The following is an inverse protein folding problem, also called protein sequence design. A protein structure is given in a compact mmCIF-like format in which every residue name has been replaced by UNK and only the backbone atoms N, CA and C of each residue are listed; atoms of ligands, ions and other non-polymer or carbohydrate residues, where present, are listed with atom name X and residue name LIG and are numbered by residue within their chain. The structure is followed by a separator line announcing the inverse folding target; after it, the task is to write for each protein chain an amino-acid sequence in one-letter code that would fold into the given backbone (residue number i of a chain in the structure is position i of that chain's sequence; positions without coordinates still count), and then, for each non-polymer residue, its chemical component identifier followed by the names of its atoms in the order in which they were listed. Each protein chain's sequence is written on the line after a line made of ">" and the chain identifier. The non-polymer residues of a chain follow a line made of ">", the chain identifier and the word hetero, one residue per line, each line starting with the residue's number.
data_IF_616103585191
#
_entry.id   IF_616103585191
#
_cell.length_a   1.000
_cell.length_b   1.000
_cell.length_c   1.000
_cell.angle_alpha   90.00
_cell.angle_beta   90.00
_cell.angle_gamma   90.00
#
_symmetry.space_group_name_H-M   'P 1'
#
loop_
_entity.id
_entity.type
_entity.pdbx_description
1 polymer ?
#
# COMPACT_ATOMS: atom_id res chain seq x y z
N UNK A 1 44.73 44.38 10.65
CA UNK A 1 42.67 45.01 10.96
C UNK A 1 42.05 43.61 10.57
N UNK A 2 41.53 43.32 11.81
CA UNK A 2 40.77 42.50 12.55
C UNK A 2 39.33 42.68 12.11
N UNK A 3 38.69 41.82 11.66
CA UNK A 3 36.87 42.66 11.17
C UNK A 3 35.83 41.29 12.45
N UNK A 4 35.51 42.22 13.28
CA UNK A 4 34.48 41.30 14.23
C UNK A 4 33.72 41.00 13.69
N UNK A 5 33.20 39.53 14.02
CA UNK A 5 32.09 38.98 13.12
C UNK A 5 30.87 38.98 14.50
N UNK A 6 30.30 39.73 14.46
CA UNK A 6 28.74 39.56 15.51
C UNK A 6 27.80 38.54 15.23
N UNK A 7 27.63 37.61 16.27
CA UNK A 7 26.75 36.64 16.67
C UNK A 7 25.18 37.29 16.47
N UNK A 8 24.58 36.65 15.53
CA UNK A 8 23.11 36.81 15.59
C UNK A 8 22.14 36.36 15.95
N UNK A 9 21.56 36.38 17.48
CA UNK A 9 21.05 35.71 18.29
C UNK A 9 20.13 35.53 17.81
N UNK A 10 19.28 34.17 17.42
CA UNK A 10 17.88 33.95 16.85
C UNK A 10 16.72 33.76 18.20
N UNK A 11 16.12 34.52 18.41
CA UNK A 11 14.91 34.70 19.50
C UNK A 11 13.80 33.83 19.04
N UNK A 12 13.28 32.79 19.99
CA UNK A 12 12.10 31.73 19.82
C UNK A 12 11.06 32.53 20.36
N UNK A 13 10.00 32.29 19.38
CA UNK A 13 8.57 32.64 19.96
C UNK A 13 7.73 31.69 20.87
N UNK A 14 7.18 32.93 21.22
CA UNK A 14 6.41 31.82 22.81
C UNK A 14 5.54 31.07 22.33
N UNK A 15 5.09 30.18 23.04
CA UNK A 15 3.95 29.13 23.48
C UNK A 15 2.76 30.04 23.92
N UNK A 16 1.68 30.18 23.15
CA UNK A 16 0.36 30.31 23.41
C UNK A 16 -0.44 28.87 24.04
N UNK A 17 -0.98 29.71 25.38
CA UNK A 17 -1.51 28.63 26.30
C UNK A 17 -2.78 28.05 25.41
N UNK A 18 -2.85 27.21 24.93
CA UNK A 18 -4.67 26.78 24.43
C UNK A 18 -5.39 26.00 25.93
N UNK A 19 -6.38 26.50 26.48
CA UNK A 19 -7.48 26.47 27.05
C UNK A 19 -8.15 24.96 26.56
N UNK A 20 -7.87 23.92 27.55
CA UNK A 20 -8.76 22.94 27.31
C UNK A 20 -10.41 23.03 27.07
N UNK A 21 -11.55 22.34 25.85
CA UNK A 21 -12.71 22.74 26.18
C UNK A 21 -13.35 21.98 27.51
N UNK A 22 -14.55 22.11 28.16
CA UNK A 22 -15.14 21.91 29.06
C UNK A 22 -15.70 20.73 28.66
N UNK A 23 -16.04 19.59 29.48
CA UNK A 23 -16.78 18.33 29.09
C UNK A 23 -18.18 18.53 28.50
N UNK A 24 -18.90 18.27 27.86
CA UNK A 24 -20.06 17.93 27.22
C UNK A 24 -20.81 16.33 27.58
N UNK A 25 -22.04 16.76 28.50
CA UNK A 25 -22.58 15.38 28.96
C UNK A 25 -23.31 14.95 28.09
N UNK A 26 -22.88 13.89 27.39
CA UNK A 26 -23.37 12.80 26.05
C UNK A 26 -23.79 11.52 26.96
N UNK A 27 -25.39 11.55 26.98
CA UNK A 27 -26.31 10.58 27.26
C UNK A 27 -25.54 9.17 26.98
N UNK A 28 -26.22 8.01 27.82
CA UNK A 28 -25.79 6.81 27.67
C UNK A 28 -26.92 5.88 26.68
N UNK A 29 -26.80 5.40 25.72
CA UNK A 29 -27.73 4.53 25.32
C UNK A 29 -27.91 2.96 26.39
N UNK A 30 -28.61 2.73 26.03
CA UNK A 30 -29.64 1.91 26.39
C UNK A 30 -29.17 0.31 26.40
N UNK A 31 -29.42 -0.78 27.39
CA UNK A 31 -28.87 -1.63 27.03
C UNK A 31 -29.62 -2.62 26.27
N UNK A 32 -28.69 -3.56 25.34
CA UNK A 32 -29.32 -4.70 23.97
C UNK A 32 -29.78 -5.76 24.92
N UNK A 33 -30.96 -6.18 24.27
CA UNK A 33 -31.64 -7.57 24.71
C UNK A 33 -30.52 -8.50 23.59
N UNK A 34 -31.00 -9.76 25.22
CA UNK A 34 -30.54 -10.64 24.85
C UNK A 34 -31.04 -11.54 24.04
N UNK A 35 -30.39 -12.48 22.91
CA UNK A 35 -30.65 -13.38 21.90
C UNK A 35 -30.83 -14.70 22.39
N UNK A 36 -32.47 -14.61 21.92
CA UNK A 36 -33.37 -15.75 21.89
C UNK A 36 -32.62 -17.24 20.87
N UNK A 37 -32.58 -18.00 21.19
CA UNK A 37 -32.14 -19.22 21.10
C UNK A 37 -33.51 -19.64 20.79
N UNK A 38 -33.04 -20.36 18.69
CA UNK A 38 -34.07 -20.80 18.44
C UNK A 38 -33.59 -22.82 17.99
N UNK A 39 -34.62 -24.18 19.00
CA UNK A 39 -33.75 -25.09 17.83
C UNK A 39 -34.05 -25.57 16.52
N UNK A 40 -33.15 -26.57 15.80
CA UNK A 40 -33.15 -27.80 15.44
C UNK A 40 -33.71 -27.66 13.74
N UNK A 41 -33.34 -27.45 12.58
CA UNK A 41 -33.78 -28.04 11.97
C UNK A 41 -32.68 -29.37 11.13
N UNK A 42 -32.44 -30.33 11.11
CA UNK A 42 -31.84 -31.61 10.08
C UNK A 42 -32.34 -31.55 9.00
N UNK A 43 -31.31 -31.80 8.32
CA UNK A 43 -31.91 -32.61 6.64
C UNK A 43 -31.60 -32.30 5.57
N UNK A 44 -30.75 -32.46 4.88
CA UNK A 44 -30.59 -33.12 3.57
C UNK A 44 -29.33 -33.55 3.00
N UNK A 45 -29.49 -34.99 2.89
CA UNK A 45 -28.33 -35.20 1.97
C UNK A 45 -28.47 -35.45 0.22
N UNK A 46 -28.19 -35.31 -0.37
CA UNK A 46 -28.36 -34.52 -1.99
C UNK A 46 -27.18 -34.30 -2.33
N UNK A 47 -26.56 -35.77 -3.46
CA UNK A 47 -25.56 -35.91 -4.27
C UNK A 47 -25.06 -34.76 -4.68
N UNK A 48 -23.89 -34.27 -4.93
CA UNK A 48 -23.15 -33.49 -5.86
C UNK A 48 -22.31 -34.32 -6.32
N UNK A 49 -22.28 -34.55 -7.80
CA UNK A 49 -21.55 -35.30 -8.44
C UNK A 49 -20.27 -34.64 -8.78
N UNK A 50 -19.39 -35.72 -8.22
CA UNK A 50 -17.46 -35.51 -8.30
C UNK A 50 -17.42 -34.25 -9.95
N UNK A 51 -17.42 -33.20 -9.37
CA UNK A 51 -16.69 -32.38 -10.35
C UNK A 51 -15.04 -32.44 -10.28
N UNK A 52 -14.46 -33.50 -11.35
CA UNK A 52 -13.05 -33.40 -11.07
C UNK A 52 -12.70 -32.25 -10.75
N UNK A 53 -11.55 -32.20 -9.57
CA UNK A 53 -11.15 -31.04 -9.51
C UNK A 53 -10.05 -30.62 -10.79
N UNK A 54 -10.25 -29.48 -11.37
CA UNK A 54 -9.08 -29.35 -12.02
C UNK A 54 -8.31 -28.53 -10.89
N UNK A 55 -7.24 -29.01 -11.04
CA UNK A 55 -5.74 -28.10 -10.24
C UNK A 55 -5.47 -26.99 -10.91
N UNK A 56 -6.29 -25.75 -10.72
CA UNK A 56 -6.19 -24.51 -10.93
C UNK A 56 -5.31 -24.12 -9.94
N UNK A 57 -4.12 -24.11 -9.20
CA UNK A 57 -3.32 -23.32 -8.59
C UNK A 57 -4.12 -22.10 -9.00
N UNK A 58 -4.49 -21.00 -7.99
CA UNK A 58 -4.80 -20.11 -8.32
C UNK A 58 -3.36 -19.04 -7.87
N UNK A 59 -3.13 -18.17 -8.76
CA UNK A 59 -1.77 -16.95 -8.57
C UNK A 59 -1.58 -16.61 -7.37
N UNK A 60 -2.78 -16.38 -6.32
CA UNK A 60 -3.07 -15.67 -5.31
C UNK A 60 -3.95 -16.60 -4.24
N UNK A 61 -4.05 -16.40 -2.67
CA UNK A 61 -4.60 -16.62 -1.68
C UNK A 61 -5.91 -15.97 -2.59
N UNK A 62 -6.80 -16.69 -1.71
CA UNK A 62 -8.33 -16.36 -1.97
C UNK A 62 -8.88 -14.81 -1.92
N UNK A 63 -8.52 -14.23 -0.83
CA UNK A 63 -8.46 -13.07 -0.31
C UNK A 63 -7.88 -11.87 -0.59
N UNK A 64 -6.65 -12.11 -1.38
CA UNK A 64 -5.98 -11.71 -2.01
C UNK A 64 -6.78 -11.66 -3.48
N UNK A 65 -7.04 -12.15 -3.92
CA UNK A 65 -7.16 -13.02 -5.68
C UNK A 65 -8.47 -12.05 -5.29
N UNK A 66 -9.55 -12.10 -4.68
CA UNK A 66 -10.71 -11.36 -4.37
C UNK A 66 -10.76 -9.68 -3.74
N UNK A 67 -9.69 -8.88 -3.09
CA UNK A 67 -9.76 -7.70 -3.46
C UNK A 67 -9.02 -7.25 -4.62
N UNK A 68 -7.78 -7.67 -5.33
CA UNK A 68 -7.46 -7.34 -6.78
C UNK A 68 -9.30 -7.53 -7.59
N UNK A 69 -9.51 -8.69 -7.90
CA UNK A 69 -10.96 -8.24 -8.23
C UNK A 69 -11.83 -7.18 -8.18
N UNK A 70 -12.05 -6.75 -6.83
CA UNK A 70 -12.93 -5.76 -6.27
C UNK A 70 -12.32 -4.75 -6.66
N UNK A 71 -11.15 -4.54 -7.01
CA UNK A 71 -10.42 -3.31 -7.92
C UNK A 71 -10.62 -3.24 -8.91
N UNK A 72 -10.66 -4.54 -9.58
CA UNK A 72 -11.27 -4.34 -10.99
C UNK A 72 -10.04 -5.17 -11.87
N UNK A 73 -9.16 -5.56 -11.19
CA UNK A 73 -7.98 -6.71 -11.82
C UNK A 73 -8.95 -8.09 -12.38
N UNK A 74 -8.63 -8.55 -13.40
CA UNK A 74 -8.35 -9.99 -13.92
C UNK A 74 -6.86 -10.32 -14.83
N UNK A 75 -6.66 -11.83 -14.47
CA UNK A 75 -5.30 -12.09 -14.69
C UNK A 75 -4.97 -11.33 -16.25
N UNK A 76 -5.93 -11.28 -17.04
CA UNK A 76 -6.08 -11.05 -18.83
C UNK A 76 -5.82 -9.83 -18.94
N UNK A 77 -6.07 -8.47 -17.29
CA UNK A 77 -6.02 -7.44 -17.90
C UNK A 77 -4.80 -6.46 -18.17
N UNK A 78 -4.40 -5.86 -19.49
CA UNK A 78 -3.71 -5.10 -19.59
C UNK A 78 -3.91 -3.74 -20.19
N UNK A 79 -3.31 -2.74 -19.24
CA UNK A 79 -3.66 -1.27 -19.84
C UNK A 79 -2.27 -1.05 -20.47
N UNK A 80 -2.66 0.26 -20.73
CA UNK A 80 -1.77 1.67 -21.53
C UNK A 80 -0.46 2.09 -20.91
N UNK A 81 0.75 1.99 -20.34
CA UNK A 81 1.90 2.32 -19.30
C UNK A 81 2.04 3.36 -19.95
N UNK A 82 1.99 3.92 -21.36
CA UNK A 82 2.97 4.72 -22.54
C UNK A 82 2.91 6.91 -21.54
N UNK A 83 2.02 6.70 -20.66
CA UNK A 83 2.08 7.51 -19.20
C UNK A 83 3.24 7.77 -18.52
N UNK A 84 3.08 6.17 -18.16
CA UNK A 84 4.22 6.48 -17.24
C UNK A 84 5.41 5.61 -17.14
N UNK A 85 5.54 5.43 -18.50
CA UNK A 85 6.68 5.51 -19.82
C UNK A 85 7.10 6.83 -19.50
N UNK A 86 6.34 7.77 -20.06
CA UNK A 86 6.72 9.34 -19.93
C UNK A 86 7.17 9.95 -19.03
N UNK A 87 6.46 9.52 -17.46
CA UNK A 87 6.98 9.85 -16.29
C UNK A 87 8.02 9.76 -15.80
N UNK A 88 8.45 8.33 -16.00
CA UNK A 88 9.81 7.33 -15.64
C UNK A 88 10.84 8.28 -16.36
N UNK A 89 10.97 8.50 -17.80
CA UNK A 89 11.94 9.25 -18.69
C UNK A 89 12.51 10.47 -18.34
N UNK A 90 11.14 11.22 -17.95
CA UNK A 90 11.25 12.62 -17.30
C UNK A 90 11.97 12.64 -16.11
N UNK A 91 11.63 11.88 -15.41
CA UNK A 91 12.40 11.63 -14.02
C UNK A 91 13.58 10.85 -13.64
N UNK A 92 14.39 10.83 -15.25
CA UNK A 92 15.79 10.09 -15.25
C UNK A 92 15.71 8.57 -15.19
N UNK A 93 14.51 7.77 -14.67
CA UNK A 93 14.75 6.35 -15.13
C UNK A 93 14.85 5.69 -15.94
N UNK A 94 15.68 4.47 -16.38
CA UNK A 94 15.87 4.15 -17.10
C UNK A 94 14.13 2.75 -17.43
N UNK A 95 13.92 2.56 -18.82
CA UNK A 95 13.36 1.44 -19.08
C UNK A 95 13.30 0.16 -18.33
N UNK A 96 12.50 -0.12 -17.29
CA UNK A 96 12.77 -1.81 -17.19
C UNK A 96 10.94 -2.57 -16.88
N UNK A 97 11.83 -4.12 -17.84
CA UNK A 97 10.66 -4.95 -18.32
C UNK A 97 9.65 -5.20 -17.46
N UNK A 98 10.41 -5.73 -16.12
CA UNK A 98 9.57 -5.96 -14.92
C UNK A 98 8.81 -4.96 -14.34
N UNK A 99 9.17 -3.83 -14.29
CA UNK A 99 8.28 -2.68 -13.54
C UNK A 99 7.18 -2.32 -14.82
N UNK A 100 7.72 -2.50 -16.27
CA UNK A 100 6.65 -2.19 -17.17
C UNK A 100 5.56 -3.26 -17.13
N UNK A 101 6.16 -4.10 -16.94
CA UNK A 101 5.50 -6.09 -17.02
C UNK A 101 4.17 -5.56 -15.78
N UNK A 102 5.00 -5.29 -14.48
CA UNK A 102 3.67 -5.18 -13.71
C UNK A 102 2.51 -3.96 -13.62
N UNK A 103 3.36 -3.01 -14.31
CA UNK A 103 2.22 -2.01 -14.55
C UNK A 103 1.54 -2.14 -15.39
N UNK A 104 1.75 -2.70 -16.44
CA UNK A 104 0.88 -3.10 -17.79
C UNK A 104 -0.60 -4.37 -16.84
N UNK A 105 -0.06 -4.84 -15.79
CA UNK A 105 -1.11 -5.83 -15.38
C UNK A 105 -1.94 -4.93 -14.27
N UNK A 106 -1.01 -4.65 -13.55
CA UNK A 106 -1.73 -3.95 -11.64
C UNK A 106 -1.68 -2.33 -11.92
N UNK A 107 -1.15 -1.33 -13.00
CA UNK A 107 -1.17 -0.15 -13.11
C UNK A 107 -2.48 0.52 -12.99
N UNK A 108 -3.27 1.55 -12.19
CA UNK A 108 -4.36 2.41 -12.25
C UNK A 108 -5.42 1.45 -11.41
N UNK A 109 -4.89 0.31 -10.67
CA UNK A 109 -5.82 -0.34 -9.69
C UNK A 109 -6.23 0.47 -8.86
N UNK A 110 -6.95 0.71 -7.88
CA UNK A 110 -7.12 1.09 -6.35
C UNK A 110 -7.83 0.48 -5.43
N UNK A 111 -6.80 -0.35 -4.57
CA UNK A 111 -7.35 -1.36 -4.02
C UNK A 111 -7.47 -0.78 -2.88
N UNK A 112 -8.93 -0.89 -2.18
CA UNK A 112 -9.73 -0.74 -0.71
C UNK A 112 -9.69 -1.60 0.02
N UNK A 113 -9.14 -1.72 0.95
CA UNK A 113 -8.81 -2.52 2.03
C UNK A 113 -8.86 -2.37 3.45
N UNK A 114 -9.26 -2.65 4.60
CA UNK A 114 -8.82 -2.61 5.47
C UNK A 114 -9.36 -3.48 6.71
N UNK A 115 -9.10 -2.95 7.90
CA UNK A 115 -9.08 -3.87 9.25
C UNK A 115 -8.46 -4.84 9.93
N UNK A 116 -7.85 -6.03 10.22
CA UNK A 116 -6.84 -6.61 10.70
C UNK A 116 -5.85 -7.43 9.34
N UNK A 117 -4.78 -7.50 9.48
CA UNK A 117 -4.27 -8.18 8.83
C UNK A 117 -3.27 -8.72 9.26
N UNK A 118 -2.29 -9.74 8.69
CA UNK A 118 -1.62 -10.95 9.26
C UNK A 118 -0.51 -10.32 10.87
N UNK A 119 -0.34 -9.14 10.10
CA UNK A 119 0.83 -8.60 11.06
C UNK A 119 0.53 -7.38 11.17
N UNK A 120 0.37 -6.58 10.59
CA UNK A 120 -0.39 -5.22 10.94
C UNK A 120 -1.59 -5.18 9.80
N UNK A 121 -2.35 -3.62 9.82
CA UNK A 121 -3.69 -3.33 9.92
C UNK A 121 -3.18 -3.31 8.15
N UNK A 122 -4.44 -3.98 7.60
CA UNK A 122 -4.58 -3.69 6.05
C UNK A 122 -4.99 -2.08 5.78
N UNK A 123 -4.48 -1.58 5.08
CA UNK A 123 -3.99 -0.57 4.30
C UNK A 123 -4.57 -0.09 2.66
N UNK A 124 -5.46 0.77 2.59
CA UNK A 124 -5.48 0.97 1.32
C UNK A 124 -4.60 1.32 0.08
N UNK A 125 -4.59 1.27 -1.04
CA UNK A 125 -3.44 1.40 -2.12
C UNK A 125 -4.08 1.57 -3.35
N UNK A 126 -2.77 2.56 -4.01
CA UNK A 126 -3.08 2.59 -5.63
C UNK A 126 -1.84 2.60 -6.32
N UNK A 127 -2.11 1.64 -7.26
CA UNK A 127 -0.73 1.35 -8.39
C UNK A 127 -1.04 2.74 -9.25
N UNK A 128 -0.13 3.87 -8.96
CA UNK A 128 -0.45 4.77 -10.22
C UNK A 128 0.67 6.02 -9.83
N UNK A 129 2.39 5.28 -10.56
CA UNK A 129 3.58 6.38 -10.80
C UNK A 129 3.29 7.68 -10.86
N UNK A 130 1.91 8.09 -11.57
CA UNK A 130 1.77 10.06 -11.88
C UNK A 130 1.10 10.77 -10.69
N UNK A 131 0.90 9.21 -9.27
CA UNK A 131 0.69 10.29 -8.15
C UNK A 131 1.93 10.71 -7.13
N UNK A 132 3.22 10.03 -8.04
CA UNK A 132 4.54 10.54 -6.85
C UNK A 132 5.18 11.32 -7.69
N UNK A 133 4.23 12.31 -8.48
CA UNK A 133 5.34 13.70 -8.77
C UNK A 133 5.50 14.78 -7.99
N UNK A 134 6.53 15.29 -8.04
CA UNK A 134 8.00 15.13 -6.87
C UNK A 134 8.09 15.00 -5.75
N UNK A 135 7.93 13.45 -6.22
CA UNK A 135 8.94 12.43 -5.13
C UNK A 135 10.21 11.36 -5.55
N UNK A 136 10.13 11.84 -6.54
CA UNK A 136 11.11 10.95 -7.64
C UNK A 136 12.76 11.38 -7.08
N UNK A 137 12.86 12.40 -6.31
CA UNK A 137 14.13 12.72 -6.21
C UNK A 137 14.30 11.46 -4.45
N UNK A 138 13.35 11.85 -3.87
CA UNK A 138 13.03 10.46 -2.96
C UNK A 138 13.83 9.48 -2.99
N UNK A 139 13.14 8.91 -4.09
CA UNK A 139 13.64 7.71 -5.00
C UNK A 139 14.87 7.11 -5.58
N UNK A 140 14.97 8.41 -5.72
CA UNK A 140 16.38 8.16 -6.52
C UNK A 140 17.93 8.20 -5.38
N UNK A 141 17.50 8.90 -4.46
CA UNK A 141 18.03 8.57 -2.98
C UNK A 141 18.02 7.66 -2.53
N UNK A 142 17.28 7.17 -2.23
CA UNK A 142 16.90 5.36 -0.97
C UNK A 142 17.31 4.71 -2.33
N UNK A 143 17.14 4.70 -3.97
CA UNK A 143 17.94 3.64 -4.57
C UNK A 143 19.21 3.97 -4.56
N UNK A 144 20.14 5.03 -4.92
CA UNK A 144 21.18 5.13 -4.73
C UNK A 144 21.80 4.56 -3.22
N UNK A 145 21.05 4.57 -1.90
CA UNK A 145 21.63 4.09 -0.84
C UNK A 145 21.59 2.52 -1.04
N UNK A 146 20.35 1.99 -1.10
CA UNK A 146 20.08 0.21 -1.55
C UNK A 146 20.84 0.13 -2.48
N UNK A 147 21.80 0.54 -3.21
CA UNK A 147 22.22 -0.15 -4.86
C UNK A 147 21.26 -0.58 -5.72
N UNK A 148 20.37 0.21 -5.85
CA UNK A 148 19.29 -0.50 -6.74
C UNK A 148 18.27 0.78 -7.18
N UNK A 149 17.90 0.55 -8.82
CA UNK A 149 16.79 1.59 -9.53
C UNK A 149 15.88 1.35 -8.06
N UNK A 150 15.26 2.22 -7.96
CA UNK A 150 14.08 2.03 -6.94
C UNK A 150 12.62 3.17 -7.97
N UNK A 151 11.92 2.35 -8.61
CA UNK A 151 10.89 3.16 -9.67
C UNK A 151 9.68 3.30 -8.71
N UNK A 152 8.77 4.12 -8.73
CA UNK A 152 7.95 5.15 -7.79
C UNK A 152 6.81 4.19 -8.38
N UNK A 153 5.97 3.56 -7.84
CA UNK A 153 5.12 2.81 -8.72
C UNK A 153 2.99 3.57 -7.80
N UNK A 154 3.50 3.94 -6.86
CA UNK A 154 1.92 4.22 -6.09
C UNK A 154 1.88 4.87 -4.60
N UNK A 155 0.97 4.85 -4.31
CA UNK A 155 0.43 5.25 -2.93
C UNK A 155 0.06 4.31 -2.19
N UNK A 156 0.66 4.25 -0.86
CA UNK A 156 -0.21 3.70 0.33
C UNK A 156 -0.83 4.78 1.29
N UNK A 157 -1.93 3.72 1.86
CA UNK A 157 -2.63 4.52 3.13
C UNK A 157 -3.06 6.02 2.30
N UNK A 158 -3.98 6.37 1.13
CA UNK A 158 -4.00 7.77 0.83
C UNK A 158 -2.64 8.47 1.17
N UNK A 159 -1.90 8.62 0.42
CA UNK A 159 -0.58 8.45 0.63
C UNK A 159 0.04 9.04 1.60
N UNK A 160 -0.09 8.62 2.72
CA UNK A 160 1.06 8.58 3.76
C UNK A 160 2.03 8.42 3.60
N UNK A 161 2.24 6.96 2.97
CA UNK A 161 3.03 6.40 2.54
C UNK A 161 3.59 6.13 0.95
N UNK A 162 4.51 6.01 0.25
CA UNK A 162 4.85 5.90 -0.94
C UNK A 162 5.63 4.30 -1.21
N UNK A 163 4.64 3.85 -2.32
CA UNK A 163 5.42 2.05 -2.94
C UNK A 163 6.51 2.52 -4.14
N UNK A 164 7.10 1.93 -4.01
CA UNK A 164 8.31 1.63 -4.75
C UNK A 164 8.14 0.11 -5.34
N UNK A 165 9.10 0.17 -6.73
CA UNK A 165 9.43 -1.19 -7.04
C UNK A 165 11.13 -1.20 -7.63
N UNK A 166 11.91 -2.09 -7.27
CA UNK A 166 13.33 -2.45 -7.83
C UNK A 166 12.74 -3.40 -9.71
N UNK A 167 13.74 -3.50 -9.99
CA UNK A 167 14.52 -3.78 -11.19
C UNK A 167 14.13 -5.65 -11.21
N UNK A 168 14.65 -6.10 -9.68
CA UNK A 168 13.79 -6.92 -9.41
C UNK A 168 12.48 -7.99 -9.39
N UNK A 169 11.43 -6.43 -9.31
CA UNK A 169 10.09 -6.42 -8.64
C UNK A 169 9.39 -6.46 -7.63
N UNK A 170 10.70 -6.56 -6.73
CA UNK A 170 10.79 -6.36 -4.80
C UNK A 170 10.09 -5.06 -4.95
N UNK A 171 8.82 -5.18 -3.94
CA UNK A 171 7.84 -4.08 -3.67
C UNK A 171 8.62 -3.40 -2.76
N UNK A 172 8.72 -2.12 -2.43
CA UNK A 172 8.95 -1.29 -1.34
C UNK A 172 8.15 -0.19 -0.62
N UNK A 173 8.18 0.25 0.97
CA UNK A 173 7.74 1.39 1.08
C UNK A 173 8.57 2.01 1.67
N UNK A 174 8.37 3.69 1.43
CA UNK A 174 9.03 4.99 1.17
C UNK A 174 8.48 5.91 1.73
N UNK A 175 9.38 5.99 2.62
CA UNK A 175 9.02 7.49 3.73
C UNK A 175 10.11 8.35 4.21
N UNK A 176 10.40 8.45 4.94
CA UNK A 176 11.42 8.63 5.71
C UNK A 176 11.99 7.73 6.57
N UNK A 177 12.13 6.39 6.33
CA UNK A 177 12.61 5.28 6.05
C UNK A 177 12.61 4.57 5.06
N UNK A 178 13.00 3.29 5.13
CA UNK A 178 12.52 2.40 3.93
C UNK A 178 12.48 0.69 4.83
N UNK A 179 11.55 0.02 3.94
CA UNK A 179 10.76 -1.29 4.08
C UNK A 179 10.66 -2.17 2.68
N UNK A 180 11.17 -3.01 2.79
CA UNK A 180 11.04 -4.38 1.38
C UNK A 180 9.92 -4.96 1.90
N UNK A 181 9.09 -5.56 1.28
CA UNK A 181 8.03 -6.83 0.58
C UNK A 181 9.02 -8.01 -0.23
N UNK A 182 8.05 -8.97 -0.56
CA UNK A 182 8.83 -9.97 -1.39
C UNK A 182 8.58 -9.58 -2.59
N UNK A 183 8.57 -9.99 -3.66
CA UNK A 183 8.94 -9.51 -5.30
C UNK A 183 7.58 -10.03 -5.77
N UNK A 184 6.86 -9.34 -6.93
CA UNK A 184 5.71 -9.61 -7.68
C UNK A 184 4.57 -9.89 -7.06
N UNK A 185 3.76 -10.76 -7.21
CA UNK A 185 3.09 -11.57 -6.50
C UNK A 185 2.92 -11.92 -5.11
N UNK A 186 4.08 -12.21 -4.86
CA UNK A 186 4.11 -12.28 -3.44
C UNK A 186 3.94 -11.21 -2.66
N UNK A 187 5.00 -10.11 -2.91
CA UNK A 187 4.95 -8.97 -2.71
C UNK A 187 3.56 -8.16 -2.26
N UNK A 188 2.31 -8.07 -3.75
CA UNK A 188 1.61 -7.84 -3.94
C UNK A 188 0.16 -8.55 -2.56
N UNK A 189 0.76 -9.59 -2.54
CA UNK A 189 0.02 -10.44 -1.40
C UNK A 189 0.48 -9.94 0.08
N UNK A 190 1.28 -10.08 0.22
CA UNK A 190 2.20 -9.40 1.19
C UNK A 190 1.57 -8.14 1.85
N UNK A 191 1.24 -7.03 1.24
CA UNK A 191 0.99 -5.74 0.93
C UNK A 191 -0.47 -6.03 1.67
N UNK A 192 -1.30 -6.66 0.81
CA UNK A 192 -3.02 -6.89 0.73
C UNK A 192 -3.34 -7.60 1.93
N UNK A 193 -2.49 -8.54 2.25
CA UNK A 193 -2.94 -9.44 3.13
C UNK A 193 -2.03 -8.91 4.94
N UNK A 194 -1.44 -7.54 4.99
CA UNK A 194 -1.06 -6.55 6.39
C UNK A 194 0.54 -7.39 6.37
N UNK A 195 1.17 -8.22 5.82
CA UNK A 195 2.35 -8.37 6.45
C UNK A 195 3.53 -7.28 6.79
N UNK A 196 4.02 -7.51 7.29
CA UNK A 196 4.96 -6.28 7.73
C UNK A 196 6.06 -6.01 6.93
N UNK A 197 6.79 -5.29 6.13
CA UNK A 197 7.68 -5.65 5.34
C UNK A 197 8.94 -5.46 6.02
N UNK A 198 10.16 -5.96 5.91
CA UNK A 198 11.22 -5.93 6.17
C UNK A 198 12.27 -4.34 6.24
N UNK A 199 12.39 -3.65 7.23
CA UNK A 199 12.67 -2.04 7.35
C UNK A 199 14.23 -2.59 6.45
N UNK A 200 14.87 -1.74 6.31
CA UNK A 200 16.00 -1.55 5.29
C UNK A 200 17.16 -0.53 6.16
N UNK A 201 16.49 0.54 6.56
CA UNK A 201 17.55 1.87 6.75
C UNK A 201 16.02 2.68 7.29
#
# INVERSE_FOLDING_TARGET
>A
MAGTIHTVRRQRPCRSRMTPPSPGTGTMPHPVPAARSYPAIMASTGSRRARTPMSEHSRFTSDTEQALRAAGWSPERRVDISRWREFFQASGFAPNAVVEGFLAEFGGLSVTISGPGLERAREPFKIDPVLLDGEEERFQEWGEELGVTLYPIGELNYGHYFLGMDEQGRLYLVVDWVARWSALDKGLEDLILGRKPVELA
#
